data_IF_605589454513
#
_entry.id   IF_605589454513
#
_cell.length_a   1.000
_cell.length_b   1.000
_cell.length_c   1.000
_cell.angle_alpha   90.00
_cell.angle_beta   90.00
_cell.angle_gamma   90.00
#
_symmetry.space_group_name_H-M   'P 1'
#
loop_
_entity.id
_entity.type
_entity.pdbx_description
1 polymer ?
#
# COMPACT_ATOMS: atom_id res chain seq x y z
N UNK A 1 17.49 2.48 -0.30
CA UNK A 1 17.24 1.52 -1.39
C UNK A 1 18.64 2.10 -2.46
N UNK A 2 18.57 0.67 -3.48
CA UNK A 2 19.66 0.77 -4.40
C UNK A 2 19.12 1.46 -5.14
N UNK A 3 19.89 2.17 -6.25
CA UNK A 3 19.43 3.38 -7.11
C UNK A 3 18.68 2.74 -8.50
N UNK A 4 18.78 1.50 -8.94
CA UNK A 4 17.50 1.10 -9.59
C UNK A 4 16.20 0.76 -8.97
N UNK A 5 15.64 0.40 -7.66
CA UNK A 5 14.64 0.40 -7.24
C UNK A 5 14.13 1.92 -6.95
N UNK A 6 15.00 3.14 -7.05
CA UNK A 6 14.57 4.36 -6.62
C UNK A 6 14.35 5.09 -7.86
N UNK A 7 14.68 4.66 -9.41
CA UNK A 7 14.38 5.25 -10.67
C UNK A 7 13.19 4.71 -11.09
N UNK A 8 12.96 2.99 -10.75
CA UNK A 8 11.93 2.39 -11.06
C UNK A 8 10.40 3.31 -10.15
N UNK A 9 10.58 3.53 -9.10
CA UNK A 9 9.75 4.39 -8.36
C UNK A 9 8.86 6.17 -9.13
N UNK A 10 10.55 6.64 -9.61
CA UNK A 10 10.13 7.86 -10.04
C UNK A 10 9.45 7.44 -11.72
N UNK A 11 9.96 6.35 -12.09
CA UNK A 11 9.36 6.16 -13.40
C UNK A 11 7.92 5.74 -13.36
N UNK A 12 7.29 5.35 -12.55
CA UNK A 12 6.29 4.83 -11.84
C UNK A 12 5.17 6.11 -11.59
N UNK A 13 5.67 6.89 -10.90
CA UNK A 13 5.01 8.33 -10.74
C UNK A 13 4.69 9.31 -11.96
N UNK A 14 3.45 9.26 -12.02
CA UNK A 14 3.15 10.31 -13.52
C UNK A 14 2.92 11.56 -12.55
N UNK A 15 3.62 12.70 -13.01
CA UNK A 15 3.39 14.03 -13.05
C UNK A 15 3.36 14.39 -13.94
N UNK A 16 2.12 15.65 -13.74
CA UNK A 16 1.36 16.28 -14.42
C UNK A 16 2.10 17.26 -15.19
N UNK A 17 1.42 17.97 -16.26
CA UNK A 17 1.94 18.42 -17.87
C UNK A 17 1.93 20.13 -16.77
N UNK A 18 1.55 20.38 -16.13
CA UNK A 18 1.08 21.52 -15.56
C UNK A 18 2.31 22.64 -14.53
N UNK A 19 3.19 21.76 -14.66
CA UNK A 19 4.55 22.05 -14.07
C UNK A 19 6.04 22.96 -14.76
N UNK A 20 6.25 23.65 -14.76
CA UNK A 20 6.86 24.52 -15.07
C UNK A 20 8.69 23.26 -15.01
N UNK A 21 10.04 23.61 -15.67
CA UNK A 21 10.68 22.55 -15.57
C UNK A 21 11.31 22.60 -13.93
N UNK A 22 11.04 23.60 -13.03
CA UNK A 22 11.82 24.05 -12.50
C UNK A 22 11.14 23.04 -11.27
N UNK A 23 9.86 23.26 -10.96
CA UNK A 23 8.73 22.57 -10.08
C UNK A 23 8.68 21.10 -10.65
N UNK A 24 8.86 20.36 -11.70
CA UNK A 24 9.44 19.16 -12.52
C UNK A 24 10.56 18.58 -11.63
N UNK A 25 11.86 19.63 -11.58
CA UNK A 25 12.37 19.01 -10.79
C UNK A 25 12.84 19.09 -9.41
N UNK A 26 11.90 19.80 -9.07
CA UNK A 26 11.47 19.50 -7.36
C UNK A 26 10.56 18.44 -7.21
N UNK A 27 9.66 17.90 -7.89
CA UNK A 27 8.90 16.57 -7.70
C UNK A 27 10.17 15.42 -8.29
N UNK A 28 10.67 15.72 -8.51
CA UNK A 28 11.25 14.12 -9.02
C UNK A 28 12.69 14.10 -8.03
N UNK A 29 13.30 15.21 -7.88
CA UNK A 29 13.59 15.24 -6.03
C UNK A 29 13.32 14.84 -4.81
N UNK A 30 11.97 14.92 -4.72
CA UNK A 30 11.09 14.81 -3.53
C UNK A 30 11.11 13.29 -3.95
N UNK A 31 10.39 12.89 -5.01
CA UNK A 31 10.22 11.27 -4.99
C UNK A 31 11.60 10.87 -5.10
N UNK A 32 12.65 10.92 -5.32
CA UNK A 32 14.16 10.38 -5.37
C UNK A 32 14.48 10.34 -3.59
N UNK A 33 14.20 11.18 -3.06
CA UNK A 33 14.45 12.05 -1.65
C UNK A 33 13.43 10.56 -0.48
N UNK A 34 12.26 10.62 -0.73
CA UNK A 34 11.21 9.81 -0.01
C UNK A 34 10.93 8.35 -0.73
N UNK A 35 11.87 8.01 -2.11
CA UNK A 35 11.15 6.44 -2.64
C UNK A 35 10.97 5.82 -2.21
N UNK A 36 11.34 5.16 -0.60
CA UNK A 36 11.25 4.70 0.41
C UNK A 36 9.69 4.42 1.12
N UNK A 37 9.10 5.75 0.80
CA UNK A 37 7.67 5.94 1.62
C UNK A 37 6.69 5.62 0.10
N UNK A 38 7.30 5.80 -1.19
CA UNK A 38 7.02 5.64 -2.59
C UNK A 38 7.17 4.57 -3.07
N UNK A 39 7.33 3.44 -1.77
CA UNK A 39 7.26 1.78 -2.26
C UNK A 39 6.41 1.33 -2.89
N UNK A 40 6.52 1.04 -3.78
CA UNK A 40 6.14 -0.52 -4.66
C UNK A 40 5.82 -1.82 -4.55
N UNK A 41 6.25 -1.84 -2.94
CA UNK A 41 6.18 -3.01 -2.38
C UNK A 41 5.44 -3.41 -0.66
N UNK A 42 4.34 -4.11 -0.43
CA UNK A 42 4.19 -4.49 0.57
C UNK A 42 5.28 -4.62 1.79
N UNK A 43 6.36 -5.20 1.59
CA UNK A 43 7.62 -5.77 2.14
C UNK A 43 8.42 -4.44 2.51
N UNK A 44 8.45 -2.77 2.31
CA UNK A 44 8.46 -2.59 2.91
C UNK A 44 8.08 -1.25 3.69
N UNK A 45 6.90 -1.96 4.36
CA UNK A 45 5.55 -1.41 4.83
C UNK A 45 6.13 -2.13 6.69
N UNK A 46 6.75 -0.70 7.48
CA UNK A 46 7.02 -1.52 8.87
C UNK A 46 5.92 -1.20 9.49
N UNK A 47 5.65 -2.46 10.37
CA UNK A 47 4.66 -2.42 11.31
C UNK A 47 5.29 -1.02 12.55
N UNK A 48 4.36 -0.58 12.66
CA UNK A 48 4.17 0.59 13.98
C UNK A 48 4.03 -0.37 15.49
N UNK A 49 4.67 -0.77 15.78
CA UNK A 49 4.47 -1.83 17.36
C UNK A 49 4.58 -1.12 18.41
N UNK A 50 4.92 -0.02 18.62
CA UNK A 50 4.53 1.13 19.75
C UNK A 50 3.07 1.57 19.79
N UNK A 51 2.29 1.52 18.66
CA UNK A 51 0.59 2.02 19.40
C UNK A 51 -0.40 1.35 18.73
N UNK A 52 -1.29 0.95 18.92
CA UNK A 52 -2.33 0.12 18.91
C UNK A 52 -3.45 1.05 18.41
N UNK A 53 -4.08 1.30 17.39
CA UNK A 53 -5.31 1.61 17.18
C UNK A 53 -6.27 1.36 17.33
N UNK A 54 -7.55 1.83 18.33
CA UNK A 54 -8.56 1.76 18.99
C UNK A 54 -10.02 2.51 18.16
N UNK A 55 -10.49 1.45 17.52
CA UNK A 55 -11.89 1.87 16.72
C UNK A 55 -12.63 2.19 17.20
N UNK A 56 -13.03 2.58 18.36
CA UNK A 56 -13.99 3.33 19.46
C UNK A 56 -14.97 2.42 19.75
N UNK A 57 -15.20 1.47 18.98
CA UNK A 57 -16.82 0.77 19.07
C UNK A 57 -17.11 0.80 20.33
N UNK A 58 -18.71 1.46 20.72
CA UNK A 58 -19.14 1.36 21.85
C UNK A 58 -19.49 0.02 22.20
N UNK A 59 -19.54 -0.23 23.60
CA UNK A 59 -20.37 -1.40 24.36
C UNK A 59 -21.50 -1.47 23.93
N UNK A 60 -21.43 -3.29 23.82
CA UNK A 60 -22.94 -3.28 23.38
C UNK A 60 -23.37 -3.19 22.11
N UNK A 61 -22.17 -2.20 21.18
CA UNK A 61 -22.41 -2.54 19.74
C UNK A 61 -22.65 -3.71 19.21
N UNK A 62 -24.53 -3.68 18.25
CA UNK A 62 -24.44 -5.43 17.81
C UNK A 62 -23.90 -4.97 15.65
N UNK A 63 -22.94 -5.42 15.67
CA UNK A 63 -22.52 -5.38 14.02
C UNK A 63 -23.36 -6.83 13.03
N UNK A 64 -23.61 -6.83 12.40
CA UNK A 64 -23.23 -7.91 11.15
C UNK A 64 -22.11 -9.05 11.47
N UNK A 65 -22.63 -10.10 11.93
CA UNK A 65 -21.56 -10.69 12.21
C UNK A 65 -21.25 -12.10 11.19
N UNK A 66 -21.79 -11.59 9.69
CA UNK A 66 -21.54 -12.38 8.54
C UNK A 66 -21.73 -11.46 7.75
N UNK A 67 -20.40 -11.58 6.25
CA UNK A 67 -20.60 -10.76 5.43
C UNK A 67 -20.98 -11.62 4.76
N UNK A 68 -21.74 -11.43 3.17
CA UNK A 68 -22.08 -12.16 2.30
C UNK A 68 -20.92 -12.08 0.92
N UNK A 69 -19.49 -12.66 1.00
CA UNK A 69 -18.53 -12.45 -0.41
C UNK A 69 -19.28 -12.71 -1.62
N UNK A 70 -19.09 -11.69 -2.12
CA UNK A 70 -18.88 -11.61 -3.85
C UNK A 70 -18.72 -13.13 -4.62
N UNK A 71 -18.84 -13.69 -5.80
CA UNK A 71 -18.23 -14.62 -6.34
C UNK A 71 -17.18 -13.89 -7.00
N UNK A 72 -16.62 -14.46 -6.88
CA UNK A 72 -15.21 -14.00 -8.19
C UNK A 72 -15.19 -14.99 -9.23
N UNK A 73 -14.80 -14.17 -10.29
CA UNK A 73 -14.21 -15.07 -11.31
C UNK A 73 -13.34 -15.52 -11.25
N UNK A 74 -12.64 -16.35 -12.15
CA UNK A 74 -11.24 -17.31 -11.83
C UNK A 74 -10.06 -15.93 -12.13
N UNK A 75 -9.72 -14.92 -12.83
CA UNK A 75 -8.65 -14.05 -13.02
C UNK A 75 -9.01 -13.14 -11.73
N UNK A 76 -10.13 -12.82 -11.15
CA UNK A 76 -10.31 -12.43 -9.99
C UNK A 76 -9.51 -13.12 -9.05
N UNK A 77 -9.44 -14.34 -8.57
CA UNK A 77 -9.52 -15.19 -7.57
C UNK A 77 -7.56 -14.86 -7.35
N UNK A 78 -7.27 -15.35 -8.75
CA UNK A 78 -6.18 -15.70 -9.02
C UNK A 78 -5.31 -14.52 -8.20
N UNK A 79 -5.60 -13.13 -9.20
CA UNK A 79 -4.92 -11.75 -8.44
C UNK A 79 -5.40 -11.64 -6.92
N UNK A 80 -6.67 -11.58 -6.46
CA UNK A 80 -6.82 -11.36 -4.97
C UNK A 80 -6.14 -12.37 -4.40
N UNK A 81 -5.79 -13.48 -4.58
CA UNK A 81 -5.06 -14.84 -3.71
C UNK A 81 -3.78 -14.29 -3.58
N UNK A 82 -3.11 -14.13 -4.61
CA UNK A 82 -2.00 -14.02 -4.72
C UNK A 82 -1.35 -12.32 -3.84
N UNK A 83 -2.68 -11.56 -3.60
CA UNK A 83 -2.42 -10.19 -3.13
C UNK A 83 -2.39 -10.61 -1.57
N UNK A 84 -3.36 -11.24 -1.55
CA UNK A 84 -3.64 -11.81 -0.06
C UNK A 84 -2.16 -12.69 0.82
N UNK A 85 -1.47 -13.57 -0.34
CA UNK A 85 -0.35 -13.89 -0.07
C UNK A 85 0.92 -13.04 0.03
N UNK A 86 1.03 -12.08 -0.55
CA UNK A 86 1.91 -10.91 -0.27
C UNK A 86 1.66 -10.72 0.72
N UNK A 87 0.66 -10.01 1.13
CA UNK A 87 0.04 -9.41 2.46
C UNK A 87 0.25 -9.98 3.48
N UNK A 88 -0.04 -11.80 3.63
CA UNK A 88 0.51 -12.51 4.87
C UNK A 88 2.09 -12.61 5.24
N UNK A 89 3.06 -12.80 3.94
CA UNK A 89 4.34 -12.81 3.95
C UNK A 89 4.70 -11.43 4.37
N UNK A 90 4.05 -10.36 4.98
CA UNK A 90 4.87 -8.67 5.40
C UNK A 90 4.09 -8.88 6.46
N UNK A 91 3.00 -9.74 7.30
CA UNK A 91 2.23 -9.37 8.66
C UNK A 91 1.66 -8.49 8.32
N UNK A 92 0.71 -7.65 7.06
CA UNK A 92 -0.47 -6.76 6.87
C UNK A 92 -1.27 -7.28 7.25
N UNK A 93 -1.99 -8.60 6.99
CA UNK A 93 -2.86 -9.82 7.34
C UNK A 93 -2.55 -10.98 7.74
N UNK A 94 -3.47 -11.54 8.41
CA UNK A 94 -3.25 -12.87 9.22
C UNK A 94 -4.82 -13.98 9.46
N UNK A 95 -4.76 -14.92 8.86
CA UNK A 95 -5.92 -15.76 9.45
C UNK A 95 -5.83 -15.91 10.66
N UNK A 96 -7.33 -15.85 10.92
CA UNK A 96 -7.72 -16.22 12.35
C UNK A 96 -9.09 -16.84 12.55
#
# INVERSE_FOLDING_TARGET
MAPERVQRVVDAVRVGKDLTDGERQQVDALIREFADVFTLSASEVRLVDFIEHHLGVPEGTQGPRVAHQKPLTEPQREWFYAALDEMEANDIVRQI
#
